data_IF_157177437618
#
_entry.id   IF_157177437618
#
_cell.length_a   1.000
_cell.length_b   1.000
_cell.length_c   1.000
_cell.angle_alpha   90.00
_cell.angle_beta   90.00
_cell.angle_gamma   90.00
#
_symmetry.space_group_name_H-M   'P 1'
#
loop_
_entity.id
_entity.type
_entity.pdbx_description
1 polymer ?
#
# COMPACT_ATOMS: atom_id res chain seq x y z
N UNK A 1 14.49 -14.93 -10.19
CA UNK A 1 15.18 -14.07 -10.78
C UNK A 1 16.42 -13.54 -10.19
N UNK A 2 17.60 -13.22 -10.27
CA UNK A 2 18.43 -12.56 -9.19
C UNK A 2 19.20 -11.83 -10.24
N UNK A 3 19.80 -10.67 -10.06
CA UNK A 3 19.92 -9.52 -10.81
C UNK A 3 20.94 -9.03 -9.05
N UNK A 4 21.98 -8.43 -10.05
CA UNK A 4 23.15 -7.20 -9.16
C UNK A 4 22.09 -5.91 -9.33
N UNK A 5 21.76 -4.78 -8.20
CA UNK A 5 21.33 -3.96 -8.51
C UNK A 5 22.19 -2.50 -7.14
N UNK A 6 22.50 -1.62 -7.58
CA UNK A 6 22.76 -0.31 -7.15
C UNK A 6 21.70 0.12 -6.16
N UNK A 7 21.96 0.38 -4.97
CA UNK A 7 20.37 1.19 -4.24
C UNK A 7 21.79 2.08 -3.28
N UNK A 8 21.39 3.25 -2.98
CA UNK A 8 21.38 4.00 -1.74
C UNK A 8 21.39 3.51 -0.55
N UNK A 9 22.32 3.81 0.45
CA UNK A 9 22.73 3.11 1.64
C UNK A 9 21.12 3.39 2.47
N UNK A 10 20.51 4.58 2.28
CA UNK A 10 18.97 4.47 3.21
C UNK A 10 18.49 3.63 2.63
N UNK A 11 17.89 3.44 1.44
CA UNK A 11 17.28 2.35 0.86
C UNK A 11 17.10 0.89 1.60
N UNK A 12 18.78 0.33 1.72
CA UNK A 12 19.30 -0.80 1.70
C UNK A 12 19.03 -1.31 3.50
N UNK A 13 18.84 0.10 4.41
CA UNK A 13 18.83 0.35 5.91
C UNK A 13 17.18 0.24 6.07
N UNK A 14 16.46 1.24 4.99
CA UNK A 14 14.90 0.26 5.13
C UNK A 14 14.47 -1.01 4.71
N UNK A 15 15.31 -1.66 3.64
CA UNK A 15 14.90 -2.73 3.41
C UNK A 15 15.45 -4.05 4.42
N UNK A 16 16.66 -3.85 5.40
CA UNK A 16 17.06 -4.76 6.09
C UNK A 16 15.74 -4.42 7.47
N UNK A 17 15.72 -3.48 7.80
CA UNK A 17 14.70 -3.06 8.82
C UNK A 17 12.95 -3.70 8.60
N UNK A 18 12.80 -4.05 7.64
CA UNK A 18 11.46 -4.33 7.13
C UNK A 18 11.67 -6.04 7.02
N UNK A 19 12.81 -6.49 6.47
CA UNK A 19 13.55 -8.00 6.60
C UNK A 19 13.36 -8.89 7.76
N UNK A 20 13.87 -7.61 8.62
CA UNK A 20 13.95 -8.27 10.33
C UNK A 20 12.46 -7.75 10.76
N UNK A 21 12.10 -7.10 10.47
CA UNK A 21 10.26 -6.95 11.06
C UNK A 21 9.03 -8.00 10.78
N UNK A 22 9.44 -8.33 9.10
CA UNK A 22 8.74 -9.41 8.41
C UNK A 22 9.06 -11.20 8.72
N UNK A 23 10.55 -11.23 9.07
CA UNK A 23 10.93 -12.41 9.46
C UNK A 23 11.52 -13.20 8.03
N UNK A 24 11.34 -12.00 7.02
CA UNK A 24 12.27 -12.55 6.00
C UNK A 24 13.69 -12.43 5.44
N UNK A 25 14.32 -12.63 3.98
CA UNK A 25 15.07 -12.44 3.45
C UNK A 25 14.86 -10.96 3.19
N UNK A 26 16.44 -10.34 3.21
CA UNK A 26 16.52 -9.11 2.30
C UNK A 26 15.98 -9.44 0.97
N UNK A 27 16.27 -9.74 0.00
CA UNK A 27 16.47 -10.37 -1.41
C UNK A 27 14.51 -10.07 -1.36
N UNK A 28 13.54 -10.77 -0.74
CA UNK A 28 12.18 -10.87 -0.54
C UNK A 28 11.94 -9.45 -0.07
N UNK A 29 12.47 -8.80 0.84
CA UNK A 29 12.01 -7.61 1.38
C UNK A 29 12.26 -6.24 0.35
N UNK A 30 13.41 -6.22 -0.45
CA UNK A 30 14.09 -5.45 -1.34
C UNK A 30 12.70 -5.76 -2.25
N UNK A 31 12.19 -6.82 -2.94
CA UNK A 31 11.05 -7.44 -4.40
C UNK A 31 10.19 -6.81 -3.64
N UNK A 32 9.69 -6.92 -2.31
CA UNK A 32 8.45 -6.24 -1.88
C UNK A 32 8.48 -5.15 -1.57
N UNK A 33 9.42 -3.80 -1.53
CA UNK A 33 9.44 -2.18 -1.61
C UNK A 33 9.47 -2.18 -3.24
N UNK A 34 9.93 -2.83 -4.13
CA UNK A 34 9.96 -2.66 -5.15
C UNK A 34 8.15 -2.52 -5.58
N UNK A 35 7.59 -3.54 -5.51
CA UNK A 35 6.19 -4.08 -6.01
C UNK A 35 5.65 -2.59 -5.46
N UNK A 36 6.00 -2.60 -3.75
CA UNK A 36 4.86 -1.60 -3.32
C UNK A 36 4.84 -0.29 -4.09
N UNK A 37 6.39 0.03 -4.58
CA UNK A 37 6.75 1.46 -5.10
C UNK A 37 5.82 1.54 -6.74
N UNK A 38 6.13 0.09 -7.05
CA UNK A 38 5.87 -0.06 -8.84
C UNK A 38 4.04 -0.03 -8.64
N UNK A 39 3.38 -0.23 -7.40
CA UNK A 39 1.92 0.50 -7.76
C UNK A 39 1.64 2.09 -7.56
N UNK A 40 1.91 2.55 -8.35
CA UNK A 40 1.81 4.01 -8.92
C UNK A 40 0.75 4.67 -8.08
N UNK A 41 1.20 5.90 -7.53
CA UNK A 41 0.23 6.46 -6.86
C UNK A 41 -0.87 6.42 -7.19
N UNK A 42 -1.81 5.63 -7.13
CA UNK A 42 -2.94 5.77 -7.06
C UNK A 42 -3.78 7.54 -7.66
N UNK A 43 -3.67 8.10 -8.49
CA UNK A 43 -4.04 9.33 -8.76
C UNK A 43 -5.07 9.82 -8.53
N UNK A 44 -5.15 10.59 -6.63
CA UNK A 44 -6.06 10.88 -6.17
C UNK A 44 -6.44 12.22 -7.35
N UNK A 45 -7.82 11.80 -7.66
CA UNK A 45 -8.30 12.73 -8.64
C UNK A 45 -9.00 14.07 -7.43
N UNK A 46 -8.37 14.78 -7.45
CA UNK A 46 -8.47 16.18 -7.46
C UNK A 46 -9.88 16.55 -7.72
N UNK A 47 -11.29 16.78 -7.18
CA UNK A 47 -12.13 17.12 -7.62
C UNK A 47 -12.19 18.05 -6.80
N UNK A 48 -12.69 19.05 -7.29
CA UNK A 48 -13.07 20.38 -6.63
C UNK A 48 -12.25 21.01 -5.26
N UNK A 49 -10.92 20.82 -5.46
CA UNK A 49 -9.59 20.83 -4.32
C UNK A 49 -10.16 19.60 -3.20
N UNK A 50 -10.60 19.00 -3.32
CA UNK A 50 -10.58 17.78 -2.35
C UNK A 50 -10.12 16.46 -2.90
N UNK A 51 -8.99 15.76 -2.25
CA UNK A 51 -8.35 14.75 -2.09
C UNK A 51 -9.80 13.89 -2.25
N UNK A 52 -9.94 12.74 -3.52
CA UNK A 52 -11.22 11.78 -4.02
C UNK A 52 -10.41 10.61 -4.24
N UNK A 53 -10.85 9.22 -4.38
CA UNK A 53 -11.00 8.31 -4.69
C UNK A 53 -11.63 8.22 -5.69
N UNK A 54 -11.40 7.37 -6.58
CA UNK A 54 -12.24 7.16 -7.73
C UNK A 54 -13.55 5.85 -7.13
N UNK A 55 -14.62 6.12 -7.38
CA UNK A 55 -15.99 4.86 -7.14
C UNK A 55 -16.13 4.43 -8.63
N UNK A 56 -16.56 3.25 -8.74
CA UNK A 56 -17.16 2.79 -10.24
C UNK A 56 -18.43 3.49 -10.11
N UNK A 57 -18.97 3.70 -11.15
CA UNK A 57 -20.06 4.34 -11.51
C UNK A 57 -20.87 3.48 -11.15
N UNK A 58 -21.32 2.26 -10.74
CA UNK A 58 -22.33 1.33 -10.30
C UNK A 58 -22.11 1.14 -8.69
N UNK A 59 -20.94 1.47 -7.93
CA UNK A 59 -20.65 1.33 -7.03
C UNK A 59 -22.16 1.68 -5.70
N UNK A 60 -22.74 0.34 -5.37
CA UNK A 60 -23.87 0.87 -4.50
C UNK A 60 -23.01 1.85 -2.71
N UNK A 61 -24.35 2.67 -2.93
CA UNK A 61 -23.67 3.88 -1.95
C UNK A 61 -23.61 3.07 -0.38
N UNK A 62 -22.50 3.63 0.10
CA UNK A 62 -22.89 3.05 2.18
C UNK A 62 -23.52 3.29 3.00
N UNK A 63 -24.38 2.26 3.48
CA UNK A 63 -25.66 2.62 3.92
C UNK A 63 -25.31 3.06 5.37
N UNK A 64 -26.34 3.18 6.60
CA UNK A 64 -26.67 3.00 7.93
C UNK A 64 -26.55 1.91 8.68
N UNK A 65 -26.46 0.55 7.82
CA UNK A 65 -26.50 -0.64 7.98
C UNK A 65 -24.90 -1.49 7.86
N UNK A 66 -24.48 -1.00 7.12
CA UNK A 66 -23.46 -1.57 6.81
C UNK A 66 -22.47 -0.66 8.05
N UNK A 67 -22.30 0.62 8.20
CA UNK A 67 -21.70 1.51 9.22
C UNK A 67 -22.09 0.66 10.63
N UNK A 68 -23.07 0.38 10.58
CA UNK A 68 -23.03 -0.43 12.49
C UNK A 68 -22.73 -1.97 12.14
N UNK A 69 -22.78 -2.35 11.25
CA UNK A 69 -22.68 -3.89 11.11
C UNK A 69 -20.60 -3.63 11.49
N UNK A 70 -20.20 -2.87 10.61
CA UNK A 70 -18.34 -2.72 10.76
C UNK A 70 -17.99 -2.34 12.32
N UNK A 71 -18.64 -1.73 12.88
CA UNK A 71 -18.41 -0.90 14.08
C UNK A 71 -19.06 -2.08 15.30
N UNK A 72 -19.42 -3.17 15.01
CA UNK A 72 -19.77 -4.27 15.66
C UNK A 72 -18.71 -5.48 15.96
N UNK A 73 -18.05 -5.56 14.78
CA UNK A 73 -17.33 -6.00 14.31
C UNK A 73 -15.71 -5.04 14.67
N UNK A 74 -15.59 -4.15 15.60
CA UNK A 74 -14.49 -3.22 15.77
C UNK A 74 -14.21 -4.24 17.21
N UNK A 75 -12.77 -4.11 17.67
CA UNK A 75 -12.23 -4.76 18.82
C UNK A 75 -12.48 -4.04 19.89
#
# INVERSE_FOLDING_TARGET
>A
MRITLTIDDDVLAIARTLAEYDGCSLESAISELARRGSKGVETLKVDADIPSFRVAPDAEPVTNEDIRAAMSDWP
#
